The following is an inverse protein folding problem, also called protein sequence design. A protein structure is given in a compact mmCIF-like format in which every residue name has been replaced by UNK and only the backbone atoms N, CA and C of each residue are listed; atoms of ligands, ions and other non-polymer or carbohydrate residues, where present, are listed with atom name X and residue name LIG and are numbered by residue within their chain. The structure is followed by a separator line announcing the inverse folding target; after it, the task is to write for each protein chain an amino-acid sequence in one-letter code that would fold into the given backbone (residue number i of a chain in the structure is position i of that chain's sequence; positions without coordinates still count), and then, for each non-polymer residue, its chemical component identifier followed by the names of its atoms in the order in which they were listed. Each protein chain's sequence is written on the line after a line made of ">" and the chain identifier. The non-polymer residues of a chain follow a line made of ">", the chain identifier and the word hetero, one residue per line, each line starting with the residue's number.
data_IF_096611851609
#
_entry.id   IF_096611851609
#
_cell.length_a   1.000
_cell.length_b   1.000
_cell.length_c   1.000
_cell.angle_alpha   90.00
_cell.angle_beta   90.00
_cell.angle_gamma   90.00
#
_symmetry.space_group_name_H-M   'P 1'
#
loop_
_entity.id
_entity.type
_entity.pdbx_description
1 polymer ?
#
# COMPACT_ATOMS: atom_id res chain seq x y z
N UNK A 1 10.54 4.54 -25.62
CA UNK A 1 10.78 5.33 -24.18
C UNK A 1 9.77 4.75 -23.07
N UNK A 2 8.92 5.42 -23.12
CA UNK A 2 7.63 4.98 -22.43
C UNK A 2 7.64 3.31 -21.48
N UNK A 3 7.42 2.80 -21.86
CA UNK A 3 8.02 1.49 -21.58
C UNK A 3 9.24 1.03 -20.52
N UNK A 4 10.31 1.40 -21.05
CA UNK A 4 11.38 1.32 -20.16
C UNK A 4 11.32 2.13 -19.19
N UNK A 5 11.24 3.89 -19.03
CA UNK A 5 10.68 4.69 -18.04
C UNK A 5 9.56 3.77 -17.31
N UNK A 6 8.51 2.99 -17.66
CA UNK A 6 7.57 2.41 -16.74
C UNK A 6 8.69 1.35 -15.92
N UNK A 7 9.19 0.76 -16.77
CA UNK A 7 9.65 -0.76 -15.92
C UNK A 7 10.80 -0.14 -15.24
N UNK A 8 11.64 0.66 -15.01
CA UNK A 8 12.65 1.25 -14.05
C UNK A 8 11.77 1.96 -12.83
N UNK A 9 10.56 2.71 -13.16
CA UNK A 9 9.72 2.81 -11.60
C UNK A 9 9.06 2.04 -11.35
N UNK A 10 8.59 0.82 -11.98
CA UNK A 10 8.03 -0.17 -10.92
C UNK A 10 9.52 -1.31 -10.16
N UNK A 11 10.23 -1.13 -11.18
CA UNK A 11 11.72 -1.87 -10.43
C UNK A 11 12.22 -0.90 -9.37
N UNK A 12 12.33 0.33 -9.76
CA UNK A 12 12.47 1.23 -8.15
C UNK A 12 12.05 0.84 -7.08
N UNK A 13 10.85 1.23 -7.74
CA UNK A 13 9.74 0.95 -6.09
C UNK A 13 9.43 -0.12 -5.33
N UNK A 14 9.34 -1.11 -6.31
CA UNK A 14 9.70 -2.63 -5.58
C UNK A 14 10.97 -3.00 -5.20
N UNK A 15 12.13 -2.47 -5.22
CA UNK A 15 13.65 -2.51 -4.72
C UNK A 15 13.30 -1.80 -3.29
N UNK A 16 12.69 -0.70 -3.27
CA UNK A 16 12.17 0.17 -1.90
C UNK A 16 11.39 -0.72 -1.24
N UNK A 17 10.66 -1.25 -1.40
CA UNK A 17 9.42 -1.92 -0.46
C UNK A 17 10.22 -3.52 -0.26
N UNK A 18 10.79 -3.65 -1.12
CA UNK A 18 11.53 -4.97 -0.63
C UNK A 18 12.73 -4.69 0.72
N UNK A 19 13.59 -3.55 0.38
CA UNK A 19 13.87 -2.93 1.49
C UNK A 19 13.64 -2.72 2.79
N UNK A 20 12.45 -2.05 2.65
CA UNK A 20 11.54 -1.86 4.12
C UNK A 20 11.11 -3.23 4.49
N UNK A 21 10.21 -4.01 3.70
CA UNK A 21 9.96 -5.26 4.36
C UNK A 21 11.17 -6.14 4.73
N UNK A 22 12.48 -6.21 4.59
CA UNK A 22 13.59 -7.35 5.03
C UNK A 22 13.79 -6.30 6.43
N UNK A 23 13.80 -4.99 6.43
CA UNK A 23 14.10 -4.54 7.71
C UNK A 23 12.63 -4.88 8.82
N UNK A 24 12.11 -4.92 8.44
CA UNK A 24 10.85 -5.38 8.90
C UNK A 24 10.92 -6.90 8.99
N UNK A 25 11.58 -8.26 8.68
CA UNK A 25 11.30 -8.91 8.92
C UNK A 25 10.75 -9.53 7.70
N UNK A 26 10.05 -9.23 7.05
CA UNK A 26 9.26 -9.55 6.05
C UNK A 26 9.20 -10.05 4.88
N UNK A 27 10.66 -11.44 4.77
CA UNK A 27 11.35 -11.63 3.54
C UNK A 27 10.20 -12.06 2.10
N UNK A 28 9.13 -12.43 2.53
CA UNK A 28 8.42 -13.41 1.99
C UNK A 28 7.89 -11.86 0.86
N UNK A 29 7.16 -11.12 1.71
CA UNK A 29 6.45 -10.14 1.26
C UNK A 29 7.31 -9.43 0.51
N UNK A 30 8.42 -8.85 0.87
CA UNK A 30 9.50 -7.83 0.08
C UNK A 30 9.65 -8.61 -1.14
N UNK A 31 10.27 -10.24 -0.98
CA UNK A 31 10.07 -10.56 -2.39
C UNK A 31 9.34 -10.58 -3.50
N UNK A 32 8.23 -10.89 -2.83
CA UNK A 32 6.53 -11.40 -3.82
C UNK A 32 5.86 -10.08 -4.12
N UNK A 33 5.92 -8.59 -3.20
CA UNK A 33 5.20 -7.59 -3.51
C UNK A 33 5.08 -7.31 -5.43
N UNK A 34 4.31 -6.63 -5.87
CA UNK A 34 3.57 -6.05 -6.60
C UNK A 34 4.66 -7.09 -7.78
N UNK A 35 4.64 -8.15 -7.50
CA UNK A 35 5.21 -8.89 -9.08
C UNK A 35 3.88 -8.98 -10.09
N UNK A 36 2.86 -9.19 -10.05
CA UNK A 36 1.40 -8.80 -10.62
C UNK A 36 1.76 -7.36 -11.44
N UNK A 37 2.70 -6.43 -11.55
CA UNK A 37 2.70 -5.49 -12.04
C UNK A 37 3.65 -5.32 -13.39
N UNK A 38 4.69 -6.72 -13.61
CA UNK A 38 5.49 -7.13 -14.80
C UNK A 38 4.33 -8.18 -15.83
N UNK A 39 2.91 -8.21 -14.73
CA UNK A 39 2.17 -9.01 -15.90
C UNK A 39 1.58 -8.51 -17.16
N UNK A 40 1.13 -9.00 -18.03
CA UNK A 40 1.16 -8.58 -19.89
C UNK A 40 -0.08 -7.52 -19.21
N UNK A 41 -1.24 -7.55 -18.66
CA UNK A 41 -2.67 -6.73 -18.29
C UNK A 41 -2.43 -5.81 -17.21
N UNK A 42 -1.39 -5.71 -16.06
CA UNK A 42 -1.21 -4.55 -15.39
C UNK A 42 0.21 -3.38 -16.21
N UNK A 43 1.54 -4.18 -16.80
CA UNK A 43 2.18 -3.62 -17.48
C UNK A 43 1.90 -2.66 -18.99
N UNK A 44 1.21 -3.39 -19.22
CA UNK A 44 0.88 -2.88 -20.78
C UNK A 44 0.04 -1.05 -20.77
N UNK A 45 -0.54 -1.49 -19.75
CA UNK A 45 -2.11 -0.30 -19.15
C UNK A 45 -1.11 0.94 -18.42
N UNK A 46 -0.11 0.25 -17.54
CA UNK A 46 0.93 1.24 -16.92
C UNK A 46 1.44 1.98 -17.52
N UNK A 47 2.38 1.28 -19.12
CA UNK A 47 2.92 2.09 -20.22
C UNK A 47 2.15 3.16 -20.71
N UNK A 48 0.87 2.88 -21.38
CA UNK A 48 0.06 3.59 -22.12
C UNK A 48 -0.56 5.05 -20.67
N UNK A 49 -0.33 4.86 -19.59
CA UNK A 49 -0.94 6.08 -18.80
C UNK A 49 0.18 6.92 -18.02
N UNK A 50 1.69 5.84 -18.53
CA UNK A 50 2.72 6.52 -17.57
C UNK A 50 3.17 8.13 -17.93
N UNK A 51 3.17 8.70 -16.51
CA UNK A 51 3.63 10.02 -16.51
C UNK A 51 4.96 10.47 -15.96
N UNK A 52 5.06 9.69 -15.33
CA UNK A 52 6.38 10.09 -14.28
C UNK A 52 6.12 10.48 -12.87
N UNK A 53 5.69 11.38 -12.19
CA UNK A 53 5.10 11.86 -11.61
C UNK A 53 3.85 11.45 -10.92
N UNK A 54 3.11 11.00 -11.45
CA UNK A 54 1.82 10.23 -10.84
C UNK A 54 1.84 8.65 -11.30
N UNK A 55 0.91 7.97 -10.36
CA UNK A 55 0.36 6.69 -10.72
C UNK A 55 0.06 6.78 -12.05
N UNK A 56 0.25 5.39 -13.02
CA UNK A 56 -0.66 5.54 -13.89
C UNK A 56 -2.05 4.56 -13.72
N UNK A 57 -2.04 3.80 -12.12
CA UNK A 57 -3.48 3.80 -12.17
C UNK A 57 -4.46 4.84 -12.24
N UNK A 58 -4.21 5.80 -11.07
CA UNK A 58 -4.61 7.43 -11.09
C UNK A 58 -4.92 7.76 -12.60
N UNK A 59 -3.92 7.95 -13.29
CA UNK A 59 -4.00 8.53 -14.78
C UNK A 59 -4.90 8.27 -15.41
N UNK A 60 -5.21 6.30 -15.54
CA UNK A 60 -6.13 5.82 -16.23
C UNK A 60 -7.60 5.66 -15.64
N UNK A 61 -8.00 5.66 -14.41
CA UNK A 61 -9.01 6.11 -13.54
C UNK A 61 -9.73 7.58 -13.87
N UNK A 62 -8.79 8.63 -14.13
CA UNK A 62 -9.06 10.05 -14.33
C UNK A 62 -10.07 10.09 -16.13
N UNK A 63 -9.25 9.22 -16.75
CA UNK A 63 -9.29 9.29 -18.27
C UNK A 63 -10.58 8.64 -18.16
N UNK A 64 -10.98 7.31 -17.32
CA UNK A 64 -12.06 6.27 -17.76
C UNK A 64 -13.05 6.15 -17.05
N UNK A 65 -12.53 6.83 -15.85
CA UNK A 65 -13.75 6.32 -14.49
C UNK A 65 -12.72 5.74 -13.97
N UNK A 66 -12.55 4.68 -14.14
CA UNK A 66 -12.01 3.41 -13.43
C UNK A 66 -10.59 3.13 -13.99
N UNK A 67 -9.53 2.25 -13.16
CA UNK A 67 -8.81 1.46 -13.51
C UNK A 67 -8.71 -0.13 -13.48
N UNK A 68 -8.30 -0.50 -14.98
CA UNK A 68 -8.79 -1.68 -14.85
C UNK A 68 -7.03 -2.31 -14.58
N UNK A 69 -6.13 -1.80 -14.66
CA UNK A 69 -4.73 -2.43 -13.87
C UNK A 69 -4.86 -2.56 -12.71
N UNK A 70 -5.43 -1.34 -11.69
CA UNK A 70 -5.56 -1.25 -10.63
C UNK A 70 -6.59 -2.49 -9.89
N UNK A 71 -7.84 -2.82 -10.90
CA UNK A 71 -8.72 -3.91 -10.14
C UNK A 71 -7.96 -5.33 -10.40
N UNK A 72 -7.22 -5.30 -11.19
CA UNK A 72 -6.20 -6.76 -11.31
C UNK A 72 -5.44 -6.47 -10.28
N UNK A 73 -4.97 -5.47 -10.29
CA UNK A 73 -3.57 -5.47 -8.96
C UNK A 73 -3.96 -5.94 -7.59
N UNK A 74 -5.32 -4.82 -7.41
CA UNK A 74 -5.83 -5.04 -6.12
C UNK A 74 -6.23 -6.45 -5.54
N UNK A 75 -6.89 -6.96 -6.96
CA UNK A 75 -6.98 -8.41 -6.39
C UNK A 75 -5.78 -9.72 -5.81
N UNK A 76 -4.52 -9.52 -6.57
CA UNK A 76 -3.63 -10.26 -6.26
C UNK A 76 -2.86 -9.76 -5.20
N UNK A 77 -2.91 -8.28 -4.72
CA UNK A 77 -1.62 -7.98 -3.68
C UNK A 77 -2.55 -7.68 -2.17
N UNK A 78 -2.23 -8.65 -1.32
CA UNK A 78 -2.97 -8.46 0.17
C UNK A 78 -2.43 -7.15 0.61
N UNK A 79 -1.33 -6.56 0.33
CA UNK A 79 -1.39 -5.04 0.92
C UNK A 79 -2.29 -4.28 1.10
N UNK A 80 -2.96 -4.22 -0.52
CA UNK A 80 -3.89 -3.34 -0.41
C UNK A 80 -5.09 -3.30 0.30
N UNK A 81 -5.87 -2.82 1.01
CA UNK A 81 -6.84 -2.72 1.93
C UNK A 81 -8.28 -2.82 1.19
N UNK A 82 -8.48 -2.51 -0.06
CA UNK A 82 -9.26 -2.55 -1.28
C UNK A 82 -9.31 -4.63 -1.54
N UNK A 83 -8.63 -5.68 -1.24
CA UNK A 83 -8.40 -7.04 -1.51
C UNK A 83 -9.73 -7.34 -0.58
N UNK A 84 -9.60 -6.72 0.59
CA UNK A 84 -10.26 -7.33 1.72
C UNK A 84 -11.65 -6.31 1.80
N UNK A 85 -11.95 -6.18 1.05
CA UNK A 85 -13.44 -5.54 1.15
C UNK A 85 -14.13 -6.75 0.70
N UNK A 86 -15.36 -7.36 1.53
CA UNK A 86 -16.60 -7.97 1.04
C UNK A 86 -18.01 -7.40 1.90
N UNK A 87 -18.91 -8.39 1.56
CA UNK A 87 -19.90 -8.31 2.41
C UNK A 87 -19.77 -9.07 3.48
N UNK A 88 -20.51 -7.77 4.55
CA UNK A 88 -19.78 -7.91 6.07
C UNK A 88 -21.31 -8.09 6.74
N UNK A 89 -21.55 -8.38 7.37
CA UNK A 89 -23.05 -8.85 8.17
C UNK A 89 -22.80 -8.31 9.59
N UNK A 90 -23.78 -6.97 10.05
CA UNK A 90 -23.50 -5.76 11.07
C UNK A 90 -24.20 -6.52 12.62
N UNK A 91 -24.43 -6.08 13.66
CA UNK A 91 -24.43 -6.51 14.81
C UNK A 91 -26.32 -6.51 14.71
N UNK A 92 -26.97 -6.20 13.58
CA UNK A 92 -28.69 -5.81 13.92
C UNK A 92 -28.80 -6.90 12.36
N UNK A 93 -27.54 -7.59 12.06
CA UNK A 93 -28.33 -8.64 11.10
C UNK A 93 -28.04 -8.79 9.55
N UNK A 94 -27.91 -7.58 9.41
CA UNK A 94 -28.00 -6.67 7.95
C UNK A 94 -27.14 -7.03 7.46
N UNK A 95 -26.94 -7.24 5.98
CA UNK A 95 -25.63 -7.30 4.81
C UNK A 95 -25.24 -5.50 4.82
N UNK A 96 -24.16 -5.59 4.37
CA UNK A 96 -23.45 -4.42 3.73
C UNK A 96 -22.34 -4.34 3.35
N UNK A 97 -21.36 -3.68 2.12
CA UNK A 97 -20.08 -3.45 1.80
C UNK A 97 -19.27 -3.08 2.73
N UNK A 98 -18.58 -4.03 3.42
CA UNK A 98 -17.59 -3.38 4.22
C UNK A 98 -15.67 -3.48 4.35
N UNK A 99 -14.75 -3.42 4.78
CA UNK A 99 -13.31 -3.44 5.09
C UNK A 99 -13.56 -4.60 5.94
N UNK A 100 -13.11 -5.73 5.41
CA UNK A 100 -12.28 -7.00 6.81
C UNK A 100 -10.88 -6.44 7.30
N UNK A 101 -10.74 -6.84 8.72
CA UNK A 101 -9.92 -6.21 9.33
C UNK A 101 -8.23 -7.15 8.90
N UNK A 102 -7.49 -6.64 8.49
CA UNK A 102 -5.73 -7.02 7.70
C UNK A 102 -4.96 -7.49 8.67
N UNK A 103 -4.31 -8.54 8.46
CA UNK A 103 -3.59 -9.11 9.24
C UNK A 103 -2.07 -8.13 9.46
N UNK A 104 -1.41 -8.51 10.30
CA UNK A 104 -0.75 -6.97 11.05
C UNK A 104 0.44 -6.87 9.49
N UNK A 105 1.24 -8.25 8.95
CA UNK A 105 2.29 -8.40 8.08
C UNK A 105 1.75 -7.64 6.89
N UNK A 106 0.25 -7.67 6.64
CA UNK A 106 -0.04 -6.95 5.45
C UNK A 106 -0.42 -5.55 5.65
N UNK A 107 -0.77 -5.00 6.72
CA UNK A 107 -0.44 -3.49 7.37
C UNK A 107 1.04 -2.70 6.93
N UNK A 108 1.82 -3.65 7.96
CA UNK A 108 3.06 -3.34 7.89
C UNK A 108 3.82 -3.37 6.30
N UNK A 109 2.99 -4.13 5.41
CA UNK A 109 3.52 -4.22 4.01
C UNK A 109 2.97 -2.87 2.95
N UNK A 110 2.07 -2.60 3.40
CA UNK A 110 0.86 -1.39 3.07
C UNK A 110 1.88 0.28 3.26
N UNK A 111 2.28 0.14 4.75
CA UNK A 111 3.24 1.23 5.15
C UNK A 111 4.91 1.11 4.53
N UNK A 112 5.22 -0.03 4.32
CA UNK A 112 6.27 -0.15 3.69
C UNK A 112 6.26 0.94 1.89
N UNK A 113 4.63 0.33 1.37
CA UNK A 113 4.43 0.44 0.27
C UNK A 113 4.31 1.71 0.07
N UNK A 114 3.27 2.59 1.11
CA UNK A 114 3.19 4.10 0.65
C UNK A 114 4.44 4.93 0.83
N UNK A 115 5.62 4.59 1.81
CA UNK A 115 6.82 5.40 1.66
C UNK A 115 7.06 5.02 0.55
N UNK A 116 7.43 4.50 -0.21
CA UNK A 116 8.08 3.96 -0.80
C UNK A 116 7.72 4.51 -2.38
N UNK A 117 5.93 4.43 -2.66
CA UNK A 117 5.68 5.17 -3.37
C UNK A 117 5.49 7.13 -3.24
N UNK A 118 5.73 7.11 -2.33
CA UNK A 118 6.06 8.49 -2.05
C UNK A 118 7.33 9.29 -2.45
N UNK A 119 8.22 8.07 -2.00
CA UNK A 119 9.36 8.38 -2.21
C UNK A 119 9.83 8.51 -3.74
N UNK A 120 9.33 7.29 -4.95
CA UNK A 120 9.73 7.14 -6.03
C UNK A 120 8.50 8.69 -6.76
N UNK A 121 7.36 8.93 -6.47
CA UNK A 121 6.57 9.75 -7.21
C UNK A 121 7.06 10.99 -6.95
N UNK A 122 7.40 11.64 -5.70
CA UNK A 122 7.93 13.20 -5.35
C UNK A 122 9.63 13.48 -5.35
N UNK A 123 10.31 12.27 -5.16
CA UNK A 123 11.66 12.64 -5.22
C UNK A 123 12.55 13.09 -4.26
N UNK A 124 12.55 14.35 -4.58
CA UNK A 124 13.37 15.08 -3.61
C UNK A 124 12.14 16.19 -3.02
N UNK A 125 11.37 16.26 -3.08
CA UNK A 125 10.00 17.00 -2.68
C UNK A 125 9.36 15.88 -1.87
N UNK A 126 9.73 14.52 -1.95
CA UNK A 126 9.43 13.69 -0.10
C UNK A 126 9.69 14.06 1.47
N UNK A 127 8.73 14.20 1.78
CA UNK A 127 8.96 14.43 3.16
C UNK A 127 8.68 13.10 4.09
N UNK A 128 8.57 12.73 5.41
CA UNK A 128 8.45 11.99 6.18
C UNK A 128 6.66 12.27 6.61
N UNK A 129 6.63 13.21 6.50
CA UNK A 129 4.99 13.88 6.62
C UNK A 129 4.37 13.10 4.81
N UNK A 130 4.92 13.01 4.36
CA UNK A 130 4.18 12.59 2.97
C UNK A 130 3.26 11.60 2.76
N UNK A 131 3.61 10.28 3.32
CA UNK A 131 2.44 9.54 3.68
C UNK A 131 1.39 9.18 4.32
N UNK A 132 1.65 10.33 5.29
CA UNK A 132 0.89 10.21 6.32
C UNK A 132 -0.37 11.43 5.73
N UNK A 133 -0.01 12.23 5.16
CA UNK A 133 -0.82 13.38 4.88
C UNK A 133 -1.35 12.93 3.39
N UNK A 134 -0.83 12.37 2.66
CA UNK A 134 -1.23 11.78 1.52
C UNK A 134 -2.85 10.41 1.95
N UNK A 135 -2.66 9.84 3.03
CA UNK A 135 -3.46 8.97 3.87
C UNK A 135 -4.52 9.79 4.35
N UNK A 136 -3.94 10.62 5.32
CA UNK A 136 -5.21 11.77 5.22
C UNK A 136 -6.57 12.26 4.80
N UNK A 137 -6.03 12.35 3.58
CA UNK A 137 -6.49 13.15 2.40
C UNK A 137 -7.65 12.10 1.86
N UNK A 138 -7.35 11.05 2.03
CA UNK A 138 -8.60 9.77 1.58
C UNK A 138 -9.51 8.78 2.71
N UNK A 139 -8.87 9.17 3.56
CA UNK A 139 -9.45 8.40 4.99
C UNK A 139 -10.80 8.82 5.41
N UNK A 140 -11.53 9.34 4.93
CA UNK A 140 -12.93 9.72 5.23
C UNK A 140 -13.88 9.12 3.74
N UNK A 141 -12.74 8.57 2.70
CA UNK A 141 -14.01 8.18 1.36
C UNK A 141 -13.28 7.03 1.13
N UNK A 142 -12.78 6.00 1.89
CA UNK A 142 -11.94 4.83 1.84
C UNK A 142 -13.00 3.98 2.70
N UNK A 143 -13.03 2.56 2.30
CA UNK A 143 -13.69 1.62 2.69
C UNK A 143 -12.77 0.35 3.63
N UNK A 144 -11.84 1.11 4.92
CA UNK A 144 -10.95 0.27 5.07
C UNK A 144 -11.42 -0.17 6.22
N UNK A 145 -11.33 -1.50 7.60
CA UNK A 145 -11.56 -1.71 8.33
C UNK A 145 -11.04 -0.71 10.03
N UNK A 146 -11.75 -0.37 10.46
CA UNK A 146 -11.96 0.94 11.29
C UNK A 146 -10.62 0.54 11.78
N UNK A 147 -10.06 -0.77 12.73
CA UNK A 147 -8.58 -1.20 13.35
C UNK A 147 -8.01 -1.30 12.58
N UNK A 148 -7.47 -1.37 11.32
CA UNK A 148 -6.84 -1.54 10.09
C UNK A 148 -6.40 0.00 9.76
N UNK A 149 -7.71 0.86 9.75
CA UNK A 149 -7.34 2.41 9.50
C UNK A 149 -6.51 2.99 10.51
N UNK A 150 -6.82 2.94 11.82
CA UNK A 150 -6.09 3.38 12.91
C UNK A 150 -5.01 2.86 13.04
N UNK A 151 -4.15 1.78 12.55
CA UNK A 151 -3.07 1.18 12.80
C UNK A 151 -2.06 1.42 11.71
N UNK A 152 -2.60 1.92 10.69
CA UNK A 152 -1.93 2.20 9.30
C UNK A 152 -1.65 3.86 9.29
N UNK A 153 -2.46 4.25 10.59
CA UNK A 153 -3.08 5.83 10.50
C UNK A 153 -1.64 6.33 11.31
N UNK A 154 -1.57 5.56 12.60
CA UNK A 154 -0.72 5.32 13.64
C UNK A 154 0.68 5.01 13.31
N UNK A 155 0.74 4.19 12.47
CA UNK A 155 2.30 4.25 11.87
C UNK A 155 2.55 4.85 11.54
N UNK A 156 2.00 5.55 10.30
CA UNK A 156 2.24 6.72 9.44
C UNK A 156 2.72 8.14 10.47
N UNK A 157 2.17 8.10 11.17
CA UNK A 157 1.91 9.47 12.02
C UNK A 157 3.30 9.27 13.47
N UNK A 158 4.10 8.45 13.22
CA UNK A 158 5.28 8.28 14.04
C UNK A 158 6.03 8.18 12.96
N UNK A 159 5.70 7.80 12.00
CA UNK A 159 6.48 8.23 10.70
C UNK A 159 6.81 10.37 10.64
N UNK A 160 5.80 10.35 10.60
CA UNK A 160 6.29 11.93 10.23
C UNK A 160 6.29 12.58 11.17
N UNK A 161 6.43 12.18 12.80
CA UNK A 161 6.39 12.69 13.97
C UNK A 161 7.70 12.67 14.60
N UNK A 162 8.39 11.42 14.61
CA UNK A 162 9.45 10.94 14.87
C UNK A 162 10.76 10.24 13.83
N UNK A 163 10.18 10.47 12.19
CA UNK A 163 10.98 9.82 11.37
C UNK A 163 11.32 8.44 11.14
N UNK A 164 11.82 7.70 9.81
CA UNK A 164 11.92 6.23 9.32
C UNK A 164 12.22 5.62 10.55
N UNK A 165 12.94 6.14 11.20
CA UNK A 165 13.85 5.03 11.99
C UNK A 165 13.02 4.46 12.92
N UNK A 166 12.88 5.78 13.75
CA UNK A 166 11.68 5.59 15.01
C UNK A 166 9.96 4.52 14.24
N UNK A 167 9.95 4.97 12.65
CA UNK A 167 8.57 4.46 12.76
C UNK A 167 9.12 2.90 12.38
N UNK A 168 9.89 2.14 12.13
CA UNK A 168 10.18 1.02 11.28
C UNK A 168 10.38 0.52 12.89
N UNK A 169 10.90 1.14 13.70
CA UNK A 169 11.64 0.37 15.13
C UNK A 169 9.69 0.23 15.75
N UNK A 170 8.61 0.55 15.81
CA UNK A 170 7.24 0.65 16.56
C UNK A 170 6.87 -0.43 15.60
N UNK A 171 7.01 -0.26 13.82
CA UNK A 171 6.29 -1.59 13.15
C UNK A 171 7.13 -2.86 13.41
N UNK A 172 8.57 -2.59 13.41
CA UNK A 172 9.18 -4.23 14.11
C UNK A 172 8.58 -4.87 15.49
N UNK A 173 8.28 -3.38 16.99
CA UNK A 173 7.81 -3.89 18.40
C UNK A 173 6.51 -4.66 18.29
N UNK A 174 5.37 -4.19 17.25
CA UNK A 174 3.83 -4.80 16.72
C UNK A 174 4.29 -6.14 16.02
N UNK A 175 5.02 -5.99 15.65
CA UNK A 175 4.91 -7.81 14.83
C UNK A 175 5.35 -8.67 15.33
N UNK A 176 6.56 -8.18 16.57
CA UNK A 176 7.09 -9.26 18.03
C UNK A 176 5.59 -9.82 18.82
N UNK A 177 5.35 -8.26 18.72
CA UNK A 177 4.46 -8.79 19.85
C UNK A 177 3.08 -9.52 19.63
N UNK A 178 2.75 -9.41 18.09
CA UNK A 178 1.61 -10.52 17.31
C UNK A 178 2.06 -11.81 17.47
N UNK A 179 3.74 -11.91 16.98
CA UNK A 179 4.05 -13.38 17.15
C UNK A 179 4.09 -14.45 18.35
N UNK A 180 4.15 -13.40 19.90
CA UNK A 180 4.29 -13.60 21.20
C UNK A 180 2.69 -13.91 21.50
N UNK A 181 1.74 -13.25 21.07
CA UNK A 181 0.46 -13.70 21.42
C UNK A 181 -0.49 -13.58 19.89
N UNK A 182 -0.91 -14.85 19.42
CA UNK A 182 -0.94 -15.02 18.38
C UNK A 182 -2.61 -14.96 18.89
N UNK A 183 -3.05 -13.66 18.25
CA UNK A 183 -4.64 -14.23 18.34
C UNK A 183 -5.37 -15.05 17.27
N UNK A 184 -6.24 -15.63 18.45
CA UNK A 184 -6.93 -16.46 17.39
C UNK A 184 -7.69 -16.57 16.36
#
# INVERSE_FOLDING_TARGET
>A
MRAWEHFKTITRHRRLVRRYCFRLGLYYQGLTHDLSKYSPSEFWRGVKYYQGYRSPNDAERRENGVSLAWLHHKGRNRHHFEYWIDYCIGDDGKVYMGGCKMPLKYVAEMFCDRIAACKVYQGDKYTDASAYDYYEKSRGHILIHPETGELIGKMLLVLKEQGEDAAFDYVRALLREEKQCPTK
#
